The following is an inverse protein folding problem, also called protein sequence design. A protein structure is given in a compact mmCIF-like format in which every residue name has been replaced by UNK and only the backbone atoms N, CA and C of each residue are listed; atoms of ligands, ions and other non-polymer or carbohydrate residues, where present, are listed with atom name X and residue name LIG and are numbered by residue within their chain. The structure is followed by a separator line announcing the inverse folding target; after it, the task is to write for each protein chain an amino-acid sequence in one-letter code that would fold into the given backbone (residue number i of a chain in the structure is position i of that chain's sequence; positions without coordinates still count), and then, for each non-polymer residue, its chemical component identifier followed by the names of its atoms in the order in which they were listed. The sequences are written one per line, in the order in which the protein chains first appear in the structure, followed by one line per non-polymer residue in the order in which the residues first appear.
data_IF_669153419244
#
_entry.id   IF_669153419244
#
_cell.length_a   1.000
_cell.length_b   1.000
_cell.length_c   1.000
_cell.angle_alpha   90.00
_cell.angle_beta   90.00
_cell.angle_gamma   90.00
#
_symmetry.space_group_name_H-M   'P 1'
#
loop_
_entity.id
_entity.type
_entity.pdbx_description
1 polymer ?
#
# COMPACT_ATOMS: atom_id res chain seq x y z
N UNK A 1 14.70 7.62 12.76
CA UNK A 1 14.33 8.45 13.45
C UNK A 1 12.21 8.33 13.47
N UNK A 2 11.45 8.56 13.82
CA UNK A 2 9.74 7.94 13.45
C UNK A 2 9.35 9.57 13.78
N UNK A 3 8.67 10.03 12.68
CA UNK A 3 7.55 11.12 12.54
C UNK A 3 6.59 10.76 12.99
N UNK A 4 5.78 11.36 13.84
CA UNK A 4 3.75 11.21 14.13
C UNK A 4 3.48 12.45 14.09
N UNK A 5 2.42 12.35 13.68
CA UNK A 5 1.99 14.24 13.53
C UNK A 5 1.11 14.67 14.85
N UNK A 6 0.33 13.72 15.12
CA UNK A 6 -0.22 13.88 16.96
C UNK A 6 0.81 13.45 17.54
N UNK A 7 1.30 14.59 18.76
CA UNK A 7 2.27 15.22 19.76
C UNK A 7 2.10 13.87 20.43
N UNK A 8 0.86 13.65 21.15
CA UNK A 8 0.34 13.01 22.24
C UNK A 8 0.77 11.55 21.95
N UNK A 9 0.56 11.25 20.57
CA UNK A 9 1.20 10.19 20.33
C UNK A 9 2.28 9.84 20.18
N UNK A 10 3.57 10.71 19.56
CA UNK A 10 4.94 10.22 19.74
C UNK A 10 5.34 10.23 20.83
N UNK A 11 4.25 11.46 21.63
CA UNK A 11 5.66 11.00 23.65
C UNK A 11 5.25 9.51 24.04
N UNK A 12 3.87 9.29 23.84
CA UNK A 12 3.26 7.46 24.41
C UNK A 12 4.83 7.18 23.61
N UNK A 13 4.61 6.78 22.55
CA UNK A 13 5.55 5.75 21.71
C UNK A 13 7.18 5.89 22.71
N UNK A 14 7.83 7.50 22.86
CA UNK A 14 9.10 7.50 23.22
C UNK A 14 8.82 6.93 24.68
N UNK A 15 7.86 7.20 25.56
CA UNK A 15 7.99 6.89 26.79
C UNK A 15 7.70 5.50 27.06
N UNK A 16 7.12 4.69 26.28
CA UNK A 16 6.18 3.37 26.64
C UNK A 16 6.83 2.05 25.85
N UNK A 17 8.00 3.14 24.77
CA UNK A 17 8.34 1.76 23.86
C UNK A 17 7.47 0.71 22.90
N UNK A 18 6.88 1.03 22.87
CA UNK A 18 5.43 0.77 22.44
C UNK A 18 4.08 0.89 22.30
N UNK A 19 3.78 0.26 20.06
CA UNK A 19 2.73 1.27 19.81
C UNK A 19 1.56 0.67 19.66
N UNK A 20 1.03 0.42 21.14
CA UNK A 20 -0.39 -0.34 21.63
C UNK A 20 -1.25 0.05 21.09
N UNK A 21 -1.61 0.99 20.15
CA UNK A 21 -3.00 0.97 19.31
C UNK A 21 -2.39 0.40 17.76
N UNK A 22 -1.30 0.06 17.26
CA UNK A 22 -1.44 -0.75 16.16
C UNK A 22 -0.68 -1.47 15.84
N UNK A 23 0.35 -1.83 16.86
CA UNK A 23 1.54 -2.94 17.35
C UNK A 23 0.95 -3.57 18.59
N UNK A 24 0.50 -3.84 19.35
CA UNK A 24 0.29 -4.40 21.04
C UNK A 24 1.37 -5.64 20.69
N UNK A 25 1.87 -5.28 22.29
CA UNK A 25 2.89 -6.47 22.98
C UNK A 25 4.18 -6.50 22.26
N UNK A 26 4.74 -5.08 21.09
CA UNK A 26 6.08 -5.52 20.53
C UNK A 26 6.57 -4.21 20.74
N UNK A 27 7.55 -4.40 21.79
CA UNK A 27 8.82 -3.38 22.15
C UNK A 27 9.96 -2.90 20.69
N UNK A 28 9.72 -1.37 20.65
CA UNK A 28 9.75 -0.37 19.64
C UNK A 28 11.76 -1.10 20.26
N UNK A 29 12.68 -0.91 19.25
CA UNK A 29 14.16 -0.60 19.95
C UNK A 29 14.56 0.67 20.36
N UNK A 30 15.58 0.60 21.31
CA UNK A 30 16.29 1.70 21.94
C UNK A 30 16.37 2.80 20.84
N UNK A 31 17.08 2.63 19.84
CA UNK A 31 17.95 3.58 19.02
C UNK A 31 17.01 4.24 18.31
N UNK A 32 15.26 3.37 18.39
CA UNK A 32 14.47 4.81 17.58
C UNK A 32 14.28 5.68 18.11
N UNK A 33 14.38 6.87 17.80
CA UNK A 33 13.95 8.30 18.04
C UNK A 33 12.22 8.51 17.76
N UNK A 34 11.51 9.28 18.60
CA UNK A 34 10.32 9.62 17.92
C UNK A 34 10.34 11.33 17.71
N UNK A 35 9.33 11.87 17.11
CA UNK A 35 9.38 13.34 17.44
C UNK A 35 7.88 13.51 16.63
N UNK A 36 7.16 14.76 16.85
CA UNK A 36 6.14 15.29 16.39
C UNK A 36 6.17 16.50 15.38
N UNK A 37 7.43 16.78 15.68
CA UNK A 37 7.94 18.08 14.89
C UNK A 37 8.55 17.31 13.19
N UNK A 38 8.19 18.30 12.11
CA UNK A 38 8.48 17.45 10.75
C UNK A 38 9.98 18.15 10.31
N UNK A 39 10.37 19.23 10.84
CA UNK A 39 11.71 19.52 10.65
C UNK A 39 12.38 19.18 10.91
N UNK A 40 12.31 18.57 12.35
CA UNK A 40 13.14 17.97 13.02
C UNK A 40 13.37 16.72 12.46
N UNK A 41 12.55 15.94 11.92
CA UNK A 41 12.52 14.40 11.48
C UNK A 41 13.50 14.73 9.65
N UNK A 42 13.22 16.13 9.37
CA UNK A 42 13.94 16.44 8.12
C UNK A 42 15.26 17.10 7.97
N UNK A 43 15.20 17.47 9.01
CA UNK A 43 16.95 18.19 9.79
C UNK A 43 17.96 16.19 10.33
N UNK A 44 16.94 15.49 10.56
CA UNK A 44 17.53 14.21 10.56
C UNK A 44 18.15 13.42 9.86
N UNK A 45 17.23 13.30 8.54
CA UNK A 45 17.87 13.13 7.36
C UNK A 45 18.83 13.54 6.88
N UNK A 46 19.27 14.58 7.32
CA UNK A 46 20.95 15.81 6.23
C UNK A 46 21.47 14.74 6.70
N UNK A 47 22.63 14.39 5.74
CA UNK A 47 23.84 13.42 5.79
C UNK A 47 24.79 14.01 7.17
N UNK A 48 24.89 13.48 7.96
CA UNK A 48 26.23 13.68 9.17
C UNK A 48 27.44 13.56 8.40
N UNK A 49 27.64 12.64 7.46
CA UNK A 49 29.07 12.21 6.67
C UNK A 49 28.33 12.33 4.94
N UNK A 50 29.81 12.33 4.12
CA UNK A 50 29.33 12.34 2.37
C UNK A 50 28.20 11.71 2.06
N UNK A 51 28.67 10.19 2.93
CA UNK A 51 28.48 8.38 2.62
C UNK A 51 26.85 8.52 3.09
N UNK A 52 26.45 9.21 3.93
CA UNK A 52 25.28 8.83 4.41
C UNK A 52 23.91 9.84 4.06
N UNK A 53 23.69 9.57 3.05
CA UNK A 53 22.28 10.07 2.49
C UNK A 53 21.40 9.86 3.15
N UNK A 54 19.88 10.81 3.48
CA UNK A 54 19.05 10.67 4.63
C UNK A 54 17.84 9.43 3.57
N UNK A 55 16.93 8.69 3.94
CA UNK A 55 15.99 8.18 3.27
C UNK A 55 14.67 8.40 3.90
N UNK A 56 13.89 8.88 3.18
CA UNK A 56 12.42 9.27 3.77
C UNK A 56 11.80 8.27 3.50
N UNK A 57 10.90 7.69 4.23
CA UNK A 57 10.07 6.62 3.79
C UNK A 57 8.59 6.78 4.77
N UNK A 58 7.48 7.42 3.89
CA UNK A 58 5.99 7.84 4.14
C UNK A 58 5.44 6.28 4.26
N UNK A 59 4.62 6.51 5.89
CA UNK A 59 4.09 5.21 6.21
C UNK A 59 2.43 5.82 6.53
N UNK A 60 2.14 6.70 6.14
CA UNK A 60 0.56 7.35 5.90
C UNK A 60 -0.52 6.35 5.21
N UNK A 61 -1.55 6.44 5.79
CA UNK A 61 -2.68 6.02 4.94
C UNK A 61 -2.78 6.63 3.70
N UNK A 62 -3.41 6.08 2.53
CA UNK A 62 -3.46 6.81 1.06
C UNK A 62 -3.65 7.88 1.23
N UNK A 63 -5.24 7.95 2.08
CA UNK A 63 -5.79 9.14 2.33
C UNK A 63 -4.93 11.05 2.79
N UNK A 64 -4.14 10.60 3.68
CA UNK A 64 -3.16 11.65 4.06
C UNK A 64 -1.49 11.34 3.04
N UNK A 65 -1.81 10.86 2.16
CA UNK A 65 0.10 11.06 1.50
C UNK A 65 0.30 12.38 0.27
N UNK A 66 -1.19 13.00 -0.11
CA UNK A 66 -1.00 14.33 -0.94
C UNK A 66 -0.49 15.54 0.02
N UNK A 67 -1.52 15.72 1.34
CA UNK A 67 -1.25 16.40 2.29
C UNK A 67 -0.05 16.36 2.53
N UNK A 68 0.56 15.44 3.08
CA UNK A 68 2.11 15.57 3.85
C UNK A 68 3.16 15.57 2.17
N UNK A 69 2.62 15.14 1.42
CA UNK A 69 3.70 15.43 0.55
C UNK A 69 3.16 16.90 -0.23
N UNK A 70 2.58 17.48 -0.03
CA UNK A 70 2.11 19.35 -0.48
C UNK A 70 3.43 19.88 0.68
N UNK A 71 3.45 19.38 2.19
CA UNK A 71 3.95 19.72 3.47
C UNK A 71 5.22 19.64 3.32
N UNK A 72 5.64 18.53 2.59
CA UNK A 72 7.43 18.24 2.35
C UNK A 72 7.75 19.53 1.25
N UNK A 73 6.78 18.97 0.47
CA UNK A 73 6.88 19.99 -1.33
C UNK A 73 7.82 21.94 -0.62
N UNK A 74 6.42 22.10 0.61
CA UNK A 74 7.01 23.66 0.53
C UNK A 74 8.47 23.46 1.69
N UNK A 75 8.48 22.84 2.37
CA UNK A 75 9.83 22.70 3.30
C UNK A 75 11.18 22.38 3.31
N UNK A 76 11.11 21.36 1.68
CA UNK A 76 12.32 20.72 1.50
C UNK A 76 12.35 21.85 0.23
N UNK A 77 11.43 22.98 -0.49
CA UNK A 77 12.00 23.67 -1.54
C UNK A 77 12.57 24.61 -0.48
N UNK A 78 12.05 25.03 0.59
CA UNK A 78 12.62 26.36 1.29
C UNK A 78 14.23 25.99 1.84
N UNK A 79 14.64 24.43 1.83
CA UNK A 79 15.81 24.54 2.20
C UNK A 79 16.57 24.16 0.99
N UNK A 80 16.26 23.83 0.25
CA UNK A 80 17.40 23.66 -1.07
C UNK A 80 17.46 25.13 -1.32
N UNK A 81 16.27 26.11 -1.24
CA UNK A 81 16.59 27.81 -1.56
C UNK A 81 17.40 28.24 -0.73
N UNK A 82 17.51 27.72 0.94
CA UNK A 82 17.98 28.09 1.75
C UNK A 82 19.85 28.08 1.56
N UNK A 83 19.99 26.75 1.02
CA UNK A 83 21.26 25.91 1.12
C UNK A 83 21.96 26.86 -0.22
N UNK A 84 22.77 27.68 -0.17
CA UNK A 84 23.58 28.21 -0.80
C UNK A 84 25.00 27.36 -0.84
N UNK A 85 25.26 26.10 -0.19
CA UNK A 85 26.47 25.47 0.53
C UNK A 85 26.60 24.18 0.11
N UNK A 86 27.48 24.04 -0.80
CA UNK A 86 27.78 22.71 -1.29
C UNK A 86 27.87 21.41 -0.57
N UNK A 87 28.20 21.73 0.76
CA UNK A 87 28.36 20.57 2.03
C UNK A 87 26.92 19.66 2.19
N UNK A 88 25.87 20.07 1.83
CA UNK A 88 24.54 18.81 2.47
C UNK A 88 24.28 18.31 1.27
N UNK A 89 24.62 17.69 1.40
CA UNK A 89 24.00 16.39 0.47
C UNK A 89 22.35 15.57 0.46
N UNK A 90 21.64 16.08 -0.37
CA UNK A 90 20.40 16.04 -0.41
C UNK A 90 19.95 14.84 0.09
N UNK A 91 18.67 15.23 0.60
CA UNK A 91 17.88 13.77 0.60
C UNK A 91 17.97 12.17 -0.74
N UNK A 92 18.66 11.21 -0.55
CA UNK A 92 18.41 10.39 -1.06
C UNK A 92 17.03 10.28 -2.24
N UNK A 93 16.07 10.29 -1.78
CA UNK A 93 14.25 10.37 -2.07
C UNK A 93 14.03 9.95 -1.55
N UNK A 94 12.45 10.06 -1.70
CA UNK A 94 11.48 9.84 -0.68
C UNK A 94 10.58 8.47 -1.60
N UNK A 95 10.55 7.12 -0.36
CA UNK A 95 9.77 6.11 -0.34
C UNK A 95 8.41 5.90 0.23
N UNK A 96 7.14 5.27 -0.30
CA UNK A 96 5.92 5.19 0.16
C UNK A 96 5.33 3.76 0.67
N UNK A 97 4.72 3.54 1.64
CA UNK A 97 4.38 2.09 1.40
C UNK A 97 2.87 2.23 1.47
N UNK A 98 2.28 3.25 1.41
CA UNK A 98 0.78 2.97 1.08
C UNK A 98 -0.09 2.65 -0.26
N UNK A 99 -0.78 2.01 -0.04
CA UNK A 99 -1.26 1.34 -1.28
C UNK A 99 -3.13 1.35 -1.08
N UNK A 100 -3.37 1.59 -2.92
CA UNK A 100 -4.32 1.70 -3.24
C UNK A 100 -4.28 3.15 -4.15
N UNK A 101 -6.10 3.66 -4.69
CA UNK A 101 -6.12 4.51 -5.44
C UNK A 101 -6.77 5.45 -4.58
N UNK A 102 -6.39 7.02 -4.99
CA UNK A 102 -7.09 8.04 -4.56
C UNK A 102 -8.45 8.02 -4.98
N UNK A 103 -9.37 8.15 -3.87
CA UNK A 103 -10.73 7.74 -4.33
C UNK A 103 -11.10 9.27 -4.56
N UNK A 104 -11.24 10.41 -4.87
CA UNK A 104 -11.52 11.45 -5.40
C UNK A 104 -11.10 11.62 -7.25
N UNK A 105 -9.67 11.17 -7.19
CA UNK A 105 -9.18 11.60 -8.38
C UNK A 105 -9.10 10.18 -8.81
N UNK A 106 -8.73 9.12 -8.30
CA UNK A 106 -8.60 7.88 -9.00
C UNK A 106 -7.38 7.48 -9.01
N UNK A 107 -5.77 8.59 -8.81
CA UNK A 107 -4.45 8.84 -8.91
C UNK A 107 -4.16 7.43 -8.26
N UNK A 108 -2.63 6.92 -8.39
CA UNK A 108 -1.68 6.22 -7.94
C UNK A 108 -0.94 7.02 -6.89
N UNK A 109 -0.38 6.28 -5.75
CA UNK A 109 0.76 7.67 -5.32
C UNK A 109 1.47 7.76 -5.98
N UNK A 110 2.56 6.82 -6.90
CA UNK A 110 3.46 7.87 -7.78
C UNK A 110 2.69 8.98 -7.98
N UNK A 111 1.14 9.81 -9.23
CA UNK A 111 0.64 10.12 -9.67
C UNK A 111 0.17 11.43 -8.23
N UNK A 112 0.19 10.75 -7.28
CA UNK A 112 0.00 11.89 -6.36
C UNK A 112 1.32 12.84 -5.85
N UNK A 113 2.39 11.53 -5.97
CA UNK A 113 3.64 12.04 -5.36
C UNK A 113 4.19 13.18 -6.45
N UNK A 114 4.20 13.13 -7.70
CA UNK A 114 4.81 13.90 -8.70
C UNK A 114 3.62 15.36 -8.54
N UNK A 115 2.28 15.30 -8.64
CA UNK A 115 1.84 16.59 -8.50
C UNK A 115 2.12 17.10 -7.53
N UNK A 116 2.10 16.88 -6.02
CA UNK A 116 2.07 17.27 -4.86
C UNK A 116 3.59 17.73 -4.28
N UNK A 117 4.50 17.28 -5.09
CA UNK A 117 6.10 16.89 -4.86
C UNK A 117 6.54 18.41 -6.50
N UNK A 118 6.20 18.67 -7.31
CA UNK A 118 5.91 19.73 -8.07
C UNK A 118 6.94 20.61 -8.13
N UNK A 119 7.47 21.26 -7.43
CA UNK A 119 8.39 22.04 -5.96
C UNK A 119 9.60 21.34 -6.26
N UNK A 120 9.82 20.34 -6.37
CA UNK A 120 11.10 19.86 -5.80
C UNK A 120 11.23 18.36 -6.79
N UNK A 121 10.93 18.47 -8.10
CA UNK A 121 10.80 17.56 -9.23
C UNK A 121 11.94 16.19 -9.42
N UNK A 122 13.13 16.71 -8.71
CA UNK A 122 14.38 16.31 -9.13
C UNK A 122 14.96 15.51 -7.61
N UNK A 123 13.88 14.84 -6.73
CA UNK A 123 14.11 14.25 -5.92
C UNK A 123 13.81 13.04 -6.49
N UNK A 124 14.73 12.09 -5.90
CA UNK A 124 13.92 10.47 -6.37
C UNK A 124 12.81 9.83 -5.76
N UNK A 125 12.02 9.72 -6.11
CA UNK A 125 10.49 8.75 -5.62
C UNK A 125 10.28 7.25 -5.98
N UNK A 126 9.92 6.63 -5.14
CA UNK A 126 9.79 4.95 -5.18
C UNK A 126 8.13 4.38 -4.34
N UNK A 127 8.19 3.48 -4.46
CA UNK A 127 7.59 2.37 -3.42
C UNK A 127 7.83 1.08 -2.88
N UNK A 128 7.75 1.09 -1.59
CA UNK A 128 8.09 -0.31 -0.85
C UNK A 128 6.65 -0.95 -0.75
N UNK A 129 6.80 -2.25 -1.21
CA UNK A 129 5.58 -3.30 -1.24
C UNK A 129 6.05 -4.36 -1.37
N UNK A 130 4.96 -5.25 -0.92
CA UNK A 130 4.88 -6.97 -0.82
C UNK A 130 4.24 -7.36 0.30
N UNK A 131 4.43 -8.90 0.41
CA UNK A 131 3.62 -9.59 1.34
C UNK A 131 4.32 -9.87 2.92
N UNK A 132 3.44 -8.23 3.77
CA UNK A 132 3.94 -8.04 4.66
C UNK A 132 3.11 -7.76 6.05
N UNK A 133 2.70 -8.67 6.75
CA UNK A 133 1.79 -8.23 7.98
C UNK A 133 2.63 -7.25 8.90
N UNK A 134 2.16 -6.43 9.03
CA UNK A 134 3.17 -5.56 10.67
C UNK A 134 3.24 -6.25 11.35
N UNK A 135 2.53 -7.08 12.03
CA UNK A 135 2.97 -7.66 13.21
C UNK A 135 4.04 -8.86 12.99
N UNK A 136 3.85 -9.94 12.17
CA UNK A 136 4.87 -10.78 12.07
C UNK A 136 6.13 -9.95 11.21
N UNK A 137 6.53 -9.12 10.24
CA UNK A 137 7.16 -8.16 10.78
C UNK A 137 8.12 -7.48 11.89
N UNK A 138 6.97 -6.99 13.20
CA UNK A 138 7.81 -6.81 14.41
C UNK A 138 8.13 -7.58 14.84
N UNK A 139 8.26 -9.16 14.36
CA UNK A 139 8.15 -10.45 15.54
C UNK A 139 9.53 -10.44 14.79
N UNK A 140 10.00 -9.64 13.57
CA UNK A 140 11.53 -10.41 12.97
C UNK A 140 10.96 -11.89 12.35
N UNK A 141 9.97 -12.31 12.05
CA UNK A 141 9.98 -13.06 11.13
C UNK A 141 10.11 -12.59 9.77
N UNK A 142 10.62 -13.82 8.81
CA UNK A 142 11.04 -13.96 7.46
C UNK A 142 9.87 -12.68 6.67
N UNK A 143 10.41 -11.68 6.24
CA UNK A 143 9.57 -11.08 4.88
C UNK A 143 10.45 -10.58 3.45
N UNK A 144 9.95 -10.90 2.65
CA UNK A 144 9.80 -10.18 1.27
C UNK A 144 9.24 -9.05 0.68
N UNK A 145 10.26 -8.25 0.37
CA UNK A 145 9.57 -6.86 -0.44
C UNK A 145 10.72 -6.43 -1.45
N UNK A 146 9.71 -5.72 -2.00
CA UNK A 146 9.80 -4.81 -3.42
C UNK A 146 9.82 -3.66 -3.04
N UNK A 147 11.35 -3.11 -3.66
CA UNK A 147 11.24 -1.35 -3.59
C UNK A 147 11.44 -1.07 -5.08
N UNK A 148 10.56 -0.60 -5.94
CA UNK A 148 10.23 0.39 -7.10
C UNK A 148 10.36 1.51 -7.55
N UNK A 149 11.45 1.94 -8.15
CA UNK A 149 11.91 3.09 -8.44
C UNK A 149 12.38 3.43 -9.79
N UNK A 150 11.93 4.16 -10.42
CA UNK A 150 13.02 4.46 -11.85
C UNK A 150 14.72 4.95 -11.56
N UNK A 151 14.59 5.25 -10.42
CA UNK A 151 15.72 5.73 -9.80
C UNK A 151 16.98 4.66 -9.26
N UNK A 152 18.00 4.41 -10.01
CA UNK A 152 18.94 3.28 -9.56
C UNK A 152 19.71 3.74 -7.76
N UNK A 153 19.76 4.66 -7.85
CA UNK A 153 20.60 4.98 -6.75
C UNK A 153 19.73 4.83 -5.38
N UNK A 154 18.14 5.49 -5.37
CA UNK A 154 17.50 5.25 -4.76
C UNK A 154 16.73 3.76 -4.04
N UNK A 155 16.82 2.46 -5.70
CA UNK A 155 16.53 1.36 -5.26
C UNK A 155 17.88 0.52 -4.37
N UNK A 156 19.13 1.03 -4.58
CA UNK A 156 20.57 0.86 -4.20
C UNK A 156 20.27 1.29 -2.41
N UNK A 157 20.26 2.40 -2.31
CA UNK A 157 20.09 2.73 -1.04
C UNK A 157 18.83 2.02 0.08
N UNK A 158 17.86 2.14 -0.70
CA UNK A 158 16.48 1.67 0.36
C UNK A 158 17.18 -0.05 0.43
N UNK A 159 17.64 -0.92 -0.50
CA UNK A 159 18.07 -2.42 0.16
C UNK A 159 19.02 -2.11 0.89
N UNK A 160 20.42 -1.00 0.51
CA UNK A 160 21.11 -1.13 1.87
C UNK A 160 20.90 -0.69 3.04
N UNK A 161 19.78 -0.09 3.47
CA UNK A 161 18.72 0.30 4.60
C UNK A 161 17.91 -0.62 5.29
N UNK A 162 17.54 -1.57 4.46
CA UNK A 162 16.35 -2.41 5.01
C UNK A 162 16.80 -3.78 4.57
N UNK A 163 17.55 -4.00 3.90
CA UNK A 163 17.91 -5.55 3.23
C UNK A 163 18.87 -6.10 4.64
N UNK A 164 18.47 -7.36 5.45
CA UNK A 164 19.15 -7.84 6.39
C UNK A 164 18.43 -8.64 7.28
N UNK A 165 19.51 -9.54 8.18
CA UNK A 165 18.38 -10.35 8.90
C UNK A 165 17.05 -11.26 8.31
N UNK A 166 15.98 -11.49 8.84
CA UNK A 166 15.13 -11.88 8.62
C UNK A 166 14.33 -10.94 7.24
N UNK A 167 14.73 -9.82 6.46
CA UNK A 167 13.83 -8.73 5.75
C UNK A 167 14.58 -9.58 4.43
N UNK A 168 13.87 -9.29 2.74
CA UNK A 168 15.05 -9.68 2.09
C UNK A 168 13.92 -8.17 1.17
N UNK A 169 14.83 -7.37 -0.10
CA UNK A 169 14.51 -6.68 -0.10
C UNK A 169 14.66 -6.88 -1.77
N UNK A 170 13.88 -6.60 -2.83
CA UNK A 170 14.11 -6.84 -4.10
C UNK A 170 14.29 -5.74 -4.80
N UNK A 171 15.04 -5.47 -5.85
CA UNK A 171 14.47 -3.97 -6.67
C UNK A 171 13.57 -4.32 -8.06
N UNK A 172 13.05 -3.19 -8.58
CA UNK A 172 12.03 -3.81 -9.06
C UNK A 172 12.33 -1.71 -10.01
N UNK A 173 11.82 -1.87 -11.25
CA UNK A 173 11.66 -0.48 -12.04
C UNK A 173 9.95 -0.22 -12.49
N UNK A 174 9.41 -0.92 -12.43
CA UNK A 174 7.77 -0.75 -12.56
C UNK A 174 7.25 -0.54 -11.18
N UNK A 175 7.35 0.95 -11.10
CA UNK A 175 6.31 1.25 -9.92
C UNK A 175 4.79 1.30 -10.01
N UNK A 176 4.41 1.53 -11.13
CA UNK A 176 2.81 1.16 -11.49
C UNK A 176 2.35 0.11 -11.24
N UNK A 177 3.13 -1.22 -11.68
CA UNK A 177 3.04 -2.55 -11.34
C UNK A 177 3.02 -2.66 -9.93
N UNK A 178 4.12 -2.61 -9.18
CA UNK A 178 3.98 -2.58 -7.82
C UNK A 178 2.72 -1.86 -6.71
N UNK A 179 2.21 -0.74 -7.30
CA UNK A 179 1.40 0.03 -6.98
C UNK A 179 -0.24 -0.42 -7.43
N UNK A 180 -0.10 -1.16 -8.84
CA UNK A 180 -1.63 -1.32 -8.51
C UNK A 180 -1.89 -2.87 -7.55
N UNK A 181 -0.61 -3.96 -7.77
CA UNK A 181 -0.71 -4.97 -7.21
C UNK A 181 -1.01 -4.45 -5.43
N UNK A 182 -0.28 -3.62 -5.02
CA UNK A 182 -0.87 -3.49 -3.95
C UNK A 182 -1.98 -2.94 -3.71
N UNK A 183 -2.73 -2.03 -4.76
CA UNK A 183 -4.17 -2.03 -4.56
C UNK A 183 -4.87 -2.88 -4.79
N UNK A 184 -5.47 -3.48 -5.81
CA UNK A 184 -6.01 -4.30 -6.21
C UNK A 184 -6.39 -5.47 -5.25
N UNK A 185 -5.14 -6.07 -4.15
CA UNK A 185 -5.36 -7.31 -4.02
C UNK A 185 -6.14 -6.82 -2.72
N UNK A 186 -6.42 -5.79 -2.25
CA UNK A 186 -6.89 -5.61 -0.98
C UNK A 186 -8.35 -5.96 -1.31
N UNK A 187 -9.34 -5.67 -2.15
CA UNK A 187 -10.00 -5.76 -3.12
C UNK A 187 -10.62 -6.89 -3.59
N UNK A 188 -9.50 -7.96 -4.39
CA UNK A 188 -9.56 -9.01 -4.32
C UNK A 188 -9.90 -9.95 -2.72
N UNK A 189 -8.98 -9.39 -1.69
CA UNK A 189 -9.05 -10.04 -0.69
C UNK A 189 -10.79 -10.52 0.25
N UNK A 190 -11.44 -9.38 -0.05
CA UNK A 190 -13.03 -8.65 -0.09
C UNK A 190 -13.47 -9.79 -0.70
N UNK A 191 -13.21 -9.90 -1.95
CA UNK A 191 -13.81 -10.93 -2.48
C UNK A 191 -13.70 -12.24 -2.29
N UNK A 192 -12.19 -12.72 -1.94
CA UNK A 192 -11.95 -13.96 -1.61
C UNK A 192 -13.06 -14.59 0.16
N UNK A 193 -13.11 -13.22 1.01
CA UNK A 193 -13.34 -13.33 2.30
C UNK A 193 -15.16 -13.66 1.78
N UNK A 194 -15.72 -12.37 1.07
CA UNK A 194 -17.55 -12.86 0.68
C UNK A 194 -17.50 -14.43 -0.07
N UNK A 195 -16.64 -14.83 -0.40
CA UNK A 195 -16.76 -16.35 -1.06
C UNK A 195 -16.57 -17.44 0.03
N UNK A 196 -15.68 -17.14 1.13
CA UNK A 196 -15.65 -17.92 2.77
C UNK A 196 -16.93 -17.83 3.35
N UNK A 197 -17.51 -16.36 3.12
CA UNK A 197 -18.75 -16.70 4.44
C UNK A 197 -19.76 -17.22 3.76
N UNK A 198 -19.97 -17.18 2.32
CA UNK A 198 -20.83 -17.82 1.39
C UNK A 198 -20.41 -19.69 1.87
N UNK A 199 -19.06 -19.85 2.22
CA UNK A 199 -19.24 -21.40 2.21
C UNK A 199 -18.77 -22.01 0.83
N UNK A 200 -18.42 -21.44 -0.12
CA UNK A 200 -17.89 -21.51 -1.14
C UNK A 200 -17.13 -22.70 -1.56
N UNK A 201 -15.95 -22.39 -0.16
CA UNK A 201 -14.74 -23.86 -0.27
C UNK A 201 -13.39 -23.20 -1.10
N UNK A 202 -12.06 -23.84 -0.85
CA UNK A 202 -10.83 -23.67 -1.09
C UNK A 202 -10.63 -23.33 -2.69
N UNK A 203 -11.27 -24.11 -3.53
CA UNK A 203 -11.76 -24.58 -4.99
C UNK A 203 -12.29 -22.76 -5.86
N UNK A 204 -13.14 -22.68 -5.08
CA UNK A 204 -13.58 -20.98 -5.52
C UNK A 204 -12.39 -19.96 -4.91
N UNK A 205 -11.95 -20.46 -3.92
CA UNK A 205 -10.75 -19.26 -3.13
C UNK A 205 -9.59 -19.37 -4.38
N UNK A 206 -9.18 -20.45 -4.77
CA UNK A 206 -8.26 -20.60 -5.80
C UNK A 206 -8.71 -20.20 -6.85
N UNK A 207 -9.61 -20.51 -7.55
CA UNK A 207 -10.17 -19.54 -8.47
C UNK A 207 -10.16 -18.15 -8.56
N UNK A 208 -10.81 -17.36 -7.09
CA UNK A 208 -10.93 -16.12 -7.34
C UNK A 208 -9.52 -15.62 -7.27
N UNK A 209 -8.37 -16.04 -6.91
CA UNK A 209 -7.35 -15.44 -6.75
C UNK A 209 -6.23 -15.44 -7.66
N UNK A 210 -6.49 -16.57 -8.51
CA UNK A 210 -6.08 -16.77 -10.15
C UNK A 210 -6.62 -15.97 -11.10
N UNK A 211 -8.33 -15.67 -10.97
CA UNK A 211 -8.53 -14.97 -11.73
C UNK A 211 -8.68 -12.93 -11.25
N UNK A 212 -8.65 -13.11 -10.34
CA UNK A 212 -8.15 -11.24 -9.52
C UNK A 212 -7.19 -11.02 -9.83
N UNK A 213 -5.71 -12.30 -9.79
CA UNK A 213 -4.69 -12.06 -10.28
C UNK A 213 -4.59 -11.29 -11.98
N UNK A 214 -5.56 -12.19 -12.73
CA UNK A 214 -5.49 -11.45 -14.15
C UNK A 214 -6.18 -10.39 -14.28
N UNK A 215 -7.00 -9.95 -13.45
CA UNK A 215 -8.33 -8.69 -13.53
C UNK A 215 -6.81 -7.78 -13.19
N UNK A 216 -5.84 -7.72 -12.03
CA UNK A 216 -4.62 -6.88 -11.41
C UNK A 216 -3.52 -6.71 -12.43
N UNK A 217 -3.32 -7.70 -13.35
CA UNK A 217 -2.43 -7.79 -14.56
C UNK A 217 -3.45 -6.84 -15.79
N UNK A 218 -4.29 -7.17 -16.12
CA UNK A 218 -4.84 -6.41 -17.25
C UNK A 218 -5.21 -4.90 -16.56
N UNK A 219 -5.66 -4.39 -15.72
CA UNK A 219 -5.56 -3.68 -15.18
C UNK A 219 -4.28 -2.78 -15.21
N UNK A 220 -3.22 -3.28 -14.98
CA UNK A 220 -1.56 -2.64 -14.61
C UNK A 220 -1.57 -2.46 -15.77
N UNK A 221 -1.56 -3.59 -17.11
CA UNK A 221 -0.93 -3.33 -18.31
C UNK A 221 -1.73 -2.05 -19.02
N UNK A 222 -3.16 -1.94 -19.04
CA UNK A 222 -3.50 -0.28 -19.14
C UNK A 222 -3.05 0.66 -18.49
N UNK A 223 -2.57 0.40 -18.00
CA UNK A 223 -1.66 1.46 -17.19
C UNK A 223 -0.19 1.84 -17.05
N UNK A 224 0.02 1.15 -17.97
CA UNK A 224 1.79 1.14 -18.70
C UNK A 224 2.75 0.42 -17.48
N UNK A 225 2.14 -0.67 -16.71
CA UNK A 225 2.67 -1.66 -15.76
C UNK A 225 2.98 -3.49 -16.77
N UNK A 226 4.25 -3.56 -16.48
CA UNK A 226 4.62 -4.79 -17.11
C UNK A 226 3.85 -5.89 -16.27
N UNK A 227 2.92 -7.04 -17.29
CA UNK A 227 2.37 -8.09 -16.52
C UNK A 227 3.55 -9.06 -15.60
N UNK A 228 4.57 -9.28 -16.41
CA UNK A 228 5.88 -10.45 -15.49
C UNK A 228 5.87 -9.69 -13.84
N UNK A 229 5.46 -8.36 -13.32
CA UNK A 229 5.25 -7.87 -12.16
C UNK A 229 4.53 -8.33 -11.22
N UNK A 230 3.40 -8.57 -11.75
CA UNK A 230 2.04 -9.21 -11.10
C UNK A 230 2.32 -10.92 -10.63
N UNK A 231 3.51 -11.71 -11.22
CA UNK A 231 3.83 -12.71 -10.70
C UNK A 231 4.48 -12.74 -9.54
N UNK A 232 4.80 -11.44 -9.46
CA UNK A 232 5.97 -11.41 -8.54
C UNK A 232 5.51 -10.86 -6.94
N UNK A 233 6.24 -10.55 -5.98
CA UNK A 233 5.97 -10.50 -4.65
C UNK A 233 4.71 -9.42 -4.46
N UNK A 234 5.01 -8.28 -5.50
CA UNK A 234 3.97 -7.84 -5.17
C UNK A 234 2.48 -7.94 -5.85
N UNK A 235 2.38 -8.62 -6.45
CA UNK A 235 1.13 -9.50 -7.59
C UNK A 235 0.62 -10.81 -6.33
N UNK A 236 1.31 -11.50 -7.24
CA UNK A 236 0.74 -13.02 -6.68
C UNK A 236 0.95 -13.06 -5.19
N UNK A 237 2.49 -12.86 -4.24
CA UNK A 237 2.64 -13.24 -3.17
C UNK A 237 1.80 -11.95 -2.02
N UNK A 238 1.77 -10.83 -2.22
CA UNK A 238 1.21 -10.31 -1.41
C UNK A 238 -0.67 -10.38 -1.67
N UNK A 239 -0.84 -11.25 -3.16
CA UNK A 239 -2.56 -11.20 -2.96
C UNK A 239 -2.55 -12.53 -2.09
N UNK A 240 -2.26 -13.37 -2.74
CA UNK A 240 -1.86 -14.89 -1.93
C UNK A 240 -2.36 -14.65 -0.57
N UNK A 241 -1.22 -13.85 -0.39
CA UNK A 241 -1.05 -13.57 1.77
C UNK A 241 -2.15 -12.91 1.84
N UNK A 242 -2.59 -12.04 1.16
CA UNK A 242 -4.01 -10.94 1.73
C UNK A 242 -5.08 -12.26 1.28
N UNK A 243 -5.20 -12.94 0.46
CA UNK A 243 -6.73 -13.26 0.62
C UNK A 243 -6.64 -14.43 1.47
N UNK A 244 -6.02 -15.03 1.90
CA UNK A 244 -5.74 -16.44 2.80
C UNK A 244 -5.40 -16.10 4.13
N UNK A 245 -4.20 -14.69 4.16
CA UNK A 245 -3.95 -14.46 5.91
C UNK A 245 -5.43 -14.43 6.86
N UNK A 246 -5.36 -14.31 8.04
CA UNK A 246 -5.94 -14.49 9.04
C UNK A 246 -5.99 -12.72 9.08
N UNK A 247 -4.84 -12.38 9.02
CA UNK A 247 -4.37 -11.01 9.97
C UNK A 247 -4.99 -9.84 8.50
N UNK A 248 -5.93 -10.21 7.25
CA UNK A 248 -6.12 -9.64 6.44
C UNK A 248 -7.19 -9.21 6.88
N UNK A 249 -7.31 -7.48 7.01
CA UNK A 249 -8.79 -6.90 7.32
C UNK A 249 -9.59 -6.95 6.12
N UNK A 250 -8.64 -6.84 5.07
CA UNK A 250 -10.26 -6.64 4.15
C UNK A 250 -10.63 -8.32 3.57
N UNK A 251 -10.03 -9.23 3.83
CA UNK A 251 -10.38 -10.82 4.42
C UNK A 251 -11.55 -10.65 5.18
N UNK A 252 -11.22 -10.38 6.52
CA UNK A 252 -12.38 -10.10 7.77
C UNK A 252 -13.60 -9.35 7.22
N UNK A 253 -13.14 -8.37 6.61
CA UNK A 253 -14.72 -7.86 6.26
C UNK A 253 -15.36 -8.36 5.38
N UNK A 254 -15.05 -9.33 4.36
CA UNK A 254 -15.65 -9.66 3.00
C UNK A 254 -15.94 -11.01 3.45
N UNK A 255 -15.30 -11.96 4.71
CA UNK A 255 -16.04 -12.86 5.42
C UNK A 255 -16.93 -12.45 5.81
N UNK A 256 -17.28 -11.19 7.07
CA UNK A 256 -18.03 -10.77 7.79
C UNK A 256 -19.46 -10.00 6.39
N UNK A 257 -19.56 -9.47 5.30
CA UNK A 257 -20.37 -9.57 4.27
C UNK A 257 -20.96 -10.66 3.64
N UNK A 258 -20.03 -11.74 3.47
CA UNK A 258 -20.80 -12.95 3.20
C UNK A 258 -21.45 -13.80 3.94
N UNK A 259 -21.42 -13.47 5.26
CA UNK A 259 -22.33 -13.78 6.15
C UNK A 259 -23.57 -12.91 6.06
N UNK A 260 -23.56 -11.92 5.81
CA UNK A 260 -24.82 -11.27 5.49
C UNK A 260 -24.56 -9.69 6.30
N UNK A 261 -23.13 -9.27 7.09
CA UNK A 261 -23.66 -7.90 7.82
C UNK A 261 -23.51 -7.01 6.23
N UNK A 262 -23.83 -6.02 6.62
CA UNK A 262 -23.70 -4.80 5.48
C UNK A 262 -22.64 -4.22 5.93
N UNK A 263 -21.67 -3.42 5.02
CA UNK A 263 -20.86 -2.85 5.04
C UNK A 263 -20.86 -2.25 5.96
N UNK A 264 -21.73 -1.28 6.59
CA UNK A 264 -21.66 -0.57 7.91
C UNK A 264 -21.62 -0.89 8.89
N UNK A 265 -22.22 -2.07 9.10
CA UNK A 265 -22.48 -2.68 10.82
C UNK A 265 -20.91 -3.95 10.80
N UNK A 266 -20.34 -3.64 9.47
CA UNK A 266 -18.95 -4.29 9.56
C UNK A 266 -17.84 -3.08 10.37
N UNK A 267 -17.97 -2.23 9.27
CA UNK A 267 -16.70 -1.26 9.76
C UNK A 267 -17.36 -0.45 11.16
N UNK A 268 -18.79 -0.59 11.65
CA UNK A 268 -19.02 -0.45 13.35
C UNK A 268 -18.05 -1.14 14.34
N UNK A 269 -17.71 -2.16 13.71
CA UNK A 269 -16.50 -3.06 14.43
C UNK A 269 -15.76 -2.18 14.95
N UNK A 270 -15.30 -1.69 14.30
CA UNK A 270 -13.83 -0.54 14.12
C UNK A 270 -12.66 -1.59 13.09
N UNK A 271 -13.31 -2.54 12.29
CA UNK A 271 -12.43 -2.96 11.25
C UNK A 271 -12.16 -1.60 9.94
N UNK A 272 -11.19 -1.54 9.37
CA UNK A 272 -10.75 -0.57 8.38
C UNK A 272 -10.83 -1.74 6.76
N UNK A 273 -11.60 -0.95 5.98
CA UNK A 273 -11.49 -1.91 4.50
C UNK A 273 -11.13 -0.95 3.57
N UNK A 274 -9.83 -0.85 3.67
CA UNK A 274 -8.89 0.03 2.48
C UNK A 274 -9.28 -0.28 0.96
N UNK A 275 -9.38 -1.71 1.02
CA UNK A 275 -10.30 -2.13 -0.60
C UNK A 275 -11.34 -1.92 -0.90
N UNK A 276 -12.71 -2.05 0.14
CA UNK A 276 -13.65 -0.93 -0.23
C UNK A 276 -13.41 0.29 -0.36
N UNK A 277 -12.89 1.48 -0.24
CA UNK A 277 -12.51 2.84 -0.84
C UNK A 277 -12.16 2.61 -1.65
N UNK A 278 -10.90 1.60 -2.25
CA UNK A 278 -9.79 1.60 -3.16
C UNK A 278 -10.69 0.91 -4.23
N UNK A 279 -12.34 0.16 -4.22
CA UNK A 279 -12.76 -0.24 -5.22
C UNK A 279 -13.69 0.53 -6.48
N UNK A 280 -14.25 0.90 -5.67
CA UNK A 280 -15.25 2.50 -6.73
C UNK A 280 -13.59 3.18 -7.21
N UNK A 281 -12.63 3.91 -6.81
CA UNK A 281 -11.95 4.63 -7.78
C UNK A 281 -10.95 3.51 -8.48
N UNK A 282 -10.51 2.42 -8.60
CA UNK A 282 -10.18 0.96 -9.27
C UNK A 282 -11.32 1.06 -10.55
N UNK A 283 -12.28 1.33 -10.27
CA UNK A 283 -14.21 0.77 -11.24
C UNK A 283 -13.52 1.75 -12.21
N UNK A 284 -13.90 2.95 -11.21
CA UNK A 284 -13.89 4.32 -12.33
C UNK A 284 -12.97 4.26 -13.19
N UNK A 285 -11.67 4.29 -13.09
CA UNK A 285 -10.72 4.50 -13.70
C UNK A 285 -10.58 3.45 -14.95
N UNK A 286 -10.70 1.96 -14.14
CA UNK A 286 -10.64 1.01 -15.49
C UNK A 286 -11.58 1.28 -16.44
N UNK A 287 -12.98 1.94 -15.99
CA UNK A 287 -14.25 2.07 -16.92
C UNK A 287 -13.66 3.00 -17.88
N UNK A 288 -12.75 4.16 -17.44
CA UNK A 288 -11.99 5.62 -18.47
C UNK A 288 -10.96 4.80 -19.81
N UNK A 289 -10.65 3.51 -18.95
CA UNK A 289 -9.29 3.01 -19.69
C UNK A 289 -10.21 1.92 -20.79
N UNK A 290 -11.65 1.49 -20.68
CA UNK A 290 -11.72 0.92 -21.51
C UNK A 290 -11.60 -1.03 -20.88
N UNK A 291 -11.38 -1.50 -19.43
CA UNK A 291 -10.69 -2.75 -18.89
C UNK A 291 -12.14 -2.97 -18.32
N UNK A 292 -12.34 -4.26 -18.75
CA UNK A 292 -13.06 -4.63 -17.68
C UNK A 292 -12.35 -5.66 -16.76
N UNK A 293 -13.15 -5.18 -15.59
CA UNK A 293 -12.54 -6.05 -13.96
C UNK A 293 -14.21 -6.59 -13.53
N UNK A 294 -14.62 -7.67 -13.70
CA UNK A 294 -15.76 -8.20 -13.28
C UNK A 294 -15.42 -8.90 -11.55
N UNK A 295 -14.50 -9.12 -11.48
CA UNK A 295 -14.43 -9.46 -10.05
C UNK A 295 -15.11 -8.21 -8.57
N UNK A 296 -13.64 -7.07 -9.18
CA UNK A 296 -13.64 -5.70 -8.67
C UNK A 296 -15.51 -5.31 -8.80
N UNK A 297 -15.89 -5.32 -9.73
CA UNK A 297 -17.07 -4.57 -10.36
C UNK A 297 -18.76 -5.22 -9.39
N UNK A 298 -18.26 -6.61 -9.23
CA UNK A 298 -19.40 -7.49 -8.36
C UNK A 298 -18.92 -7.00 -7.01
N UNK A 299 -17.71 -6.83 -6.16
CA UNK A 299 -17.31 -6.59 -5.11
C UNK A 299 -18.24 -4.91 -5.35
N UNK A 300 -18.28 -4.03 -5.62
CA UNK A 300 -18.57 -2.45 -5.16
C UNK A 300 -20.09 -2.72 -5.66
N UNK A 301 -21.21 -3.82 -6.56
CA UNK A 301 -22.12 -4.04 -6.56
C UNK A 301 -23.01 -4.77 -4.64
N UNK A 302 -22.23 -5.57 -4.57
CA UNK A 302 -22.30 -5.97 -3.23
C UNK A 302 -21.80 -5.26 -1.76
N UNK A 303 -21.04 -3.99 -2.20
CA UNK A 303 -20.61 -3.37 -1.04
C UNK A 303 -21.15 -1.79 -1.02
N UNK A 304 -21.58 -1.59 -2.13
CA UNK A 304 -22.32 0.25 -2.32
C UNK A 304 -23.71 -0.15 -2.93
N UNK A 305 -24.14 -0.83 -3.08
CA UNK A 305 -25.17 -1.31 -4.48
C UNK A 305 -26.34 -2.18 -4.28
N UNK A 306 -26.35 -2.53 -2.84
CA UNK A 306 -26.99 -3.27 -2.11
C UNK A 306 -27.17 -4.95 -2.75
N UNK A 307 -26.54 -5.47 -3.70
CA UNK A 307 -26.96 -6.36 -4.57
C UNK A 307 -26.70 -7.49 -2.99
N UNK A 308 -26.92 -8.92 -3.00
CA UNK A 308 -26.80 -9.99 -2.29
C UNK A 308 -25.27 -10.73 -2.79
N UNK A 309 -24.39 -11.13 -1.96
CA UNK A 309 -23.53 -11.60 -1.91
C UNK A 309 -23.76 -13.20 -3.16
N UNK A 310 -24.80 -13.70 -3.16
CA UNK A 310 -24.81 -14.79 -3.89
C UNK A 310 -25.30 -14.59 -4.83
N UNK A 311 -26.35 -13.60 -4.95
CA UNK A 311 -26.45 -13.10 -6.50
C UNK A 311 -25.21 -12.66 -7.18
N UNK A 312 -24.43 -11.63 -7.09
CA UNK A 312 -22.98 -11.59 -7.50
C UNK A 312 -21.74 -12.89 -7.85
N UNK A 313 -21.62 -13.51 -7.11
CA UNK A 313 -21.20 -14.68 -7.47
C UNK A 313 -22.27 -15.61 -8.67
N UNK A 314 -23.28 -15.79 -8.34
CA UNK A 314 -24.44 -16.16 -9.02
C UNK A 314 -23.81 -15.85 -11.05
N UNK A 315 -23.70 -14.29 -11.00
CA UNK A 315 -23.56 -13.90 -12.21
C UNK A 315 -21.92 -14.04 -12.74
N UNK A 316 -21.16 -13.90 -11.79
CA UNK A 316 -19.93 -14.26 -12.10
C UNK A 316 -19.52 -16.04 -12.41
N UNK A 317 -19.98 -16.46 -12.02
CA UNK A 317 -20.24 -17.89 -12.44
C UNK A 317 -21.20 -17.73 -13.97
N UNK A 318 -22.18 -17.13 -14.17
CA UNK A 318 -22.82 -16.90 -15.54
C UNK A 318 -22.50 -16.33 -16.61
N UNK A 319 -21.21 -15.83 -16.67
CA UNK A 319 -20.25 -15.15 -17.95
C UNK A 319 -19.49 -16.36 -18.51
N UNK A 320 -19.30 -15.50 -19.89
CA UNK A 320 -19.34 -16.72 -21.10
C UNK A 320 -18.10 -17.48 -20.65
N UNK A 321 -17.79 -18.73 -20.92
CA UNK A 321 -16.35 -18.95 -20.99
C UNK A 321 -15.33 -18.75 -22.10
N UNK A 322 -14.06 -17.87 -21.37
CA UNK A 322 -13.27 -17.49 -22.83
C UNK A 322 -11.87 -18.19 -22.47
N UNK A 323 -10.66 -18.44 -23.22
CA UNK A 323 -9.61 -19.09 -22.99
C UNK A 323 -9.16 -18.19 -21.98
N UNK A 324 -7.99 -18.91 -21.75
CA UNK A 324 -7.36 -18.55 -20.20
C UNK A 324 -5.73 -18.61 -20.65
#
# INVERSE_FOLDING_TARGET
MLWARNAAFAERLAAHRENTRYLPGITLPDTLLFTSNLDHALTHTSARTPEAAGLLILSVPLAGLRALCNELSEKLSQQLSAQLSPKHQPLIGIVWTCKGLEAETGLLPSEIARDALSAIPNIPTGVLSGPSFAREVAQGLPVALTIASQDTALRRATIAALHGGAMRVYANQDVIGVEVGGALKNVMAIACGIGEGLGLGTNARAALITRGLAEMTRFGEALGAHSATFSGLTGLGDLVLTATGDLSRNRQVGLEIGRGKSLNEVLATGLTAEGARCAQAVLKRASELGVELPITHAVCEVLFEGVAPFEAVTRLLSRVATTE
#
